data_IF_545062062312
#
_entry.id   IF_545062062312
#
_cell.length_a   1.000
_cell.length_b   1.000
_cell.length_c   1.000
_cell.angle_alpha   90.00
_cell.angle_beta   90.00
_cell.angle_gamma   90.00
#
_symmetry.space_group_name_H-M   'P 1'
#
loop_
_entity.id
_entity.type
_entity.pdbx_description
1 polymer ?
#
# COMPACT_ATOMS: atom_id res chain seq x y z
N UNK A 1 1.90 -3.79 11.24
CA UNK A 1 2.03 -3.97 9.43
C UNK A 1 2.61 -2.91 8.83
N UNK A 2 4.23 -2.93 8.83
CA UNK A 2 4.98 -2.21 8.39
C UNK A 2 5.82 -2.57 7.75
N UNK A 3 6.67 -1.97 7.29
CA UNK A 3 7.46 -2.57 5.68
C UNK A 3 8.72 -3.32 6.50
N UNK A 4 8.51 -4.33 6.22
CA UNK A 4 9.58 -5.36 6.73
C UNK A 4 11.16 -5.18 6.63
N UNK A 5 11.82 -4.51 5.55
CA UNK A 5 12.98 -3.45 5.08
C UNK A 5 12.70 -2.74 6.07
N UNK A 6 12.80 -1.81 5.73
CA UNK A 6 12.72 -0.68 6.31
C UNK A 6 11.70 0.19 7.21
N UNK A 7 11.11 -0.99 7.86
CA UNK A 7 10.11 -0.62 8.76
C UNK A 7 9.08 0.95 8.67
N UNK A 8 9.18 1.62 7.31
CA UNK A 8 8.14 2.61 7.05
C UNK A 8 6.39 1.74 6.67
N UNK A 9 5.97 2.74 7.35
CA UNK A 9 4.41 2.68 7.29
C UNK A 9 3.28 3.48 6.27
N UNK A 10 4.77 4.07 5.02
CA UNK A 10 3.70 4.65 3.83
C UNK A 10 4.02 3.88 2.61
N UNK A 11 3.12 3.33 2.14
CA UNK A 11 2.98 2.52 0.98
C UNK A 11 2.05 3.03 -0.24
N UNK A 12 2.48 2.20 -1.50
CA UNK A 12 1.53 3.11 -2.54
C UNK A 12 1.20 1.55 -3.38
N UNK A 13 -0.12 1.81 -3.78
CA UNK A 13 -0.24 0.83 -4.89
C UNK A 13 -0.31 1.30 -6.38
N UNK A 14 -0.14 0.89 -7.47
CA UNK A 14 -0.67 0.86 -8.84
C UNK A 14 -1.67 0.26 -9.06
N UNK A 15 -2.96 1.04 -10.32
CA UNK A 15 -3.80 0.80 -10.46
C UNK A 15 -3.50 -0.23 -11.44
N UNK A 16 -4.62 -1.15 -11.42
CA UNK A 16 -4.25 -2.85 -12.82
C UNK A 16 -4.86 -2.06 -14.41
N UNK A 17 -5.40 -0.92 -14.18
CA UNK A 17 -6.01 -0.27 -15.04
C UNK A 17 -4.93 0.98 -16.00
N UNK A 18 -4.41 1.38 -14.74
CA UNK A 18 -3.29 2.25 -15.71
C UNK A 18 -2.05 2.46 -14.69
N UNK A 19 -1.17 1.68 -14.80
CA UNK A 19 0.45 1.66 -14.22
C UNK A 19 0.72 3.08 -13.92
N UNK A 20 0.56 3.86 -14.89
CA UNK A 20 1.03 4.99 -14.01
C UNK A 20 -0.12 5.86 -12.62
N UNK A 21 -0.97 5.32 -12.63
CA UNK A 21 -2.10 5.65 -11.65
C UNK A 21 -1.45 4.80 -10.33
N UNK A 22 -0.80 5.98 -9.93
CA UNK A 22 -0.60 5.48 -8.09
C UNK A 22 -1.17 6.15 -6.95
N UNK A 23 -1.98 5.03 -5.98
CA UNK A 23 -2.28 5.62 -5.03
C UNK A 23 -1.67 5.21 -3.68
N UNK A 24 -0.93 6.01 -3.26
CA UNK A 24 -0.68 6.44 -1.68
C UNK A 24 -1.61 6.02 -0.44
N UNK A 25 -0.51 5.66 -0.12
CA UNK A 25 -1.46 5.21 1.46
C UNK A 25 -0.65 4.87 2.47
N UNK A 26 -0.82 5.29 4.00
CA UNK A 26 -0.39 4.53 5.09
C UNK A 26 -1.13 3.67 6.06
N UNK A 27 -0.33 2.32 6.33
CA UNK A 27 -1.14 1.94 7.42
C UNK A 27 -0.95 2.13 8.82
N UNK A 28 -1.61 2.68 9.63
CA UNK A 28 -1.72 3.00 11.08
C UNK A 28 -2.48 1.99 11.81
N UNK A 29 -1.72 1.40 13.01
CA UNK A 29 -2.38 0.51 13.89
C UNK A 29 -3.22 -0.44 13.20
N UNK A 30 -2.28 -1.18 12.00
CA UNK A 30 -2.63 -2.11 10.93
C UNK A 30 -3.92 -1.86 10.40
N UNK A 31 -4.47 -0.80 10.35
CA UNK A 31 -5.44 -0.01 9.18
C UNK A 31 -4.98 0.45 8.18
N UNK A 32 -5.50 0.51 6.75
CA UNK A 32 -5.24 1.03 5.73
C UNK A 32 -6.20 2.87 6.13
N UNK A 33 -4.64 3.57 5.77
CA UNK A 33 -5.22 4.92 5.93
C UNK A 33 -5.02 5.29 4.45
N UNK A 34 -6.39 5.66 3.43
CA UNK A 34 -5.87 6.45 2.57
C UNK A 34 -5.86 8.23 2.93
N UNK A 35 -5.26 8.79 1.72
CA UNK A 35 -5.02 10.41 2.26
C UNK A 35 -6.13 10.76 1.56
N UNK A 36 -7.26 11.79 2.07
CA UNK A 36 -8.27 12.34 2.30
C UNK A 36 -8.56 12.82 0.20
N UNK A 37 -7.45 12.99 -0.15
CA UNK A 37 -7.06 13.83 -1.57
C UNK A 37 -7.48 12.17 -2.69
N UNK A 38 -7.30 10.96 -2.21
CA UNK A 38 -7.10 9.90 -2.96
C UNK A 38 -8.32 9.46 -3.25
N UNK A 39 -8.97 9.20 -4.22
CA UNK A 39 -10.34 9.00 -4.80
C UNK A 39 -10.51 7.46 -4.53
N UNK A 40 -10.98 7.23 -3.43
CA UNK A 40 -11.22 6.38 -2.87
C UNK A 40 -12.37 5.44 -3.43
N UNK A 41 -12.91 6.02 -4.67
CA UNK A 41 -14.19 5.23 -5.58
C UNK A 41 -13.17 4.81 -6.51
N UNK A 42 -11.82 5.38 -6.84
CA UNK A 42 -11.15 4.55 -7.78
C UNK A 42 -10.21 4.39 -7.89
N UNK A 43 -10.05 4.28 -6.25
CA UNK A 43 -8.49 3.92 -5.93
C UNK A 43 -8.42 1.80 -5.78
N UNK A 44 -8.05 0.83 -6.42
CA UNK A 44 -7.98 -0.17 -6.12
C UNK A 44 -8.24 -0.91 -4.61
N UNK A 45 -9.11 -2.03 -4.38
CA UNK A 45 -9.34 -1.93 -3.00
C UNK A 45 -8.07 -2.78 -2.43
N UNK A 46 -7.20 -2.63 -1.48
CA UNK A 46 -6.84 -2.88 -0.78
C UNK A 46 -7.12 -4.02 0.04
N UNK A 47 -6.99 -5.80 -0.50
CA UNK A 47 -6.73 -6.54 0.32
C UNK A 47 -5.76 -7.16 0.19
N UNK A 48 -5.73 -8.85 0.95
CA UNK A 48 -4.43 -9.47 1.38
C UNK A 48 -3.76 -9.75 0.00
N UNK A 49 -4.02 -9.61 -1.16
CA UNK A 49 -3.32 -10.59 -2.31
C UNK A 49 -3.09 -8.97 -3.15
N UNK A 50 -3.20 -7.79 -2.59
CA UNK A 50 -3.02 -6.44 -3.19
C UNK A 50 -1.84 -5.93 -3.68
N UNK A 51 -1.11 -6.09 -4.51
CA UNK A 51 0.25 -5.56 -4.81
C UNK A 51 0.60 -4.01 -4.05
N UNK A 52 1.67 -4.34 -3.22
CA UNK A 52 1.90 -3.33 -2.55
C UNK A 52 3.20 -2.50 -2.16
N UNK A 53 3.82 -1.42 -2.45
CA UNK A 53 5.13 -0.82 -3.01
C UNK A 53 5.36 -0.03 -1.15
N UNK A 54 6.49 -0.20 -0.99
CA UNK A 54 7.04 0.66 -0.07
C UNK A 54 7.48 2.18 -0.73
N UNK A 55 6.72 3.13 -0.28
CA UNK A 55 7.56 4.34 -0.45
C UNK A 55 8.75 4.95 -0.21
N UNK A 56 9.08 4.30 0.34
CA UNK A 56 11.09 4.43 0.85
C UNK A 56 11.99 3.22 1.05
N UNK A 57 11.71 2.06 0.24
CA UNK A 57 12.90 1.41 -0.51
C UNK A 57 12.41 0.73 -1.63
N UNK A 58 13.07 -0.40 -1.95
CA UNK A 58 12.35 -1.13 -3.26
C UNK A 58 11.75 -1.90 -3.10
N UNK A 59 11.30 -2.38 -1.33
CA UNK A 59 10.63 -3.30 -1.13
C UNK A 59 8.98 -3.25 -2.19
N UNK A 60 9.04 -4.67 -2.47
CA UNK A 60 7.13 -4.44 -2.79
C UNK A 60 6.36 -6.08 -2.41
N UNK A 61 5.45 -6.27 -2.34
CA UNK A 61 5.35 -7.48 -2.39
C UNK A 61 3.73 -7.41 -1.66
N UNK A 62 3.18 -8.65 -1.43
CA UNK A 62 1.82 -8.53 -1.24
C UNK A 62 1.24 -7.72 -0.06
N UNK A 63 -0.10 -7.47 0.06
CA UNK A 63 -0.20 -6.56 1.31
C UNK A 63 -0.47 -7.53 2.55
N UNK A 64 -0.73 -9.05 2.40
CA UNK A 64 -0.48 -9.58 3.48
C UNK A 64 0.85 -10.61 4.11
N UNK A 65 1.60 -10.13 3.11
CA UNK A 65 2.90 -10.53 3.47
C UNK A 65 3.73 -8.91 4.58
N UNK A 66 2.93 -8.13 5.02
CA UNK A 66 2.91 -7.04 6.11
C UNK A 66 2.87 -7.38 7.05
N UNK A 67 1.56 -8.65 7.52
CA UNK A 67 0.89 -8.63 8.29
C UNK A 67 2.09 -10.30 9.64
N UNK A 68 3.14 -10.60 8.42
CA UNK A 68 3.77 -11.49 9.04
C UNK A 68 4.58 -12.14 10.39
N UNK A 69 4.63 -10.82 11.24
CA UNK A 69 5.31 -10.91 12.27
C UNK A 69 4.82 -10.67 13.52
#
# INVERSE_FOLDING_TARGET
MKCPACRSENFYLKDPEDEYEIHPFRIKDGVVCFDPDTDILNAPAVSSDTETFCNQCAWHGKFNALDNQ
#
